data_IF_223048483470
#
_entry.id   IF_223048483470
#
_cell.length_a   1.000
_cell.length_b   1.000
_cell.length_c   1.000
_cell.angle_alpha   90.00
_cell.angle_beta   90.00
_cell.angle_gamma   90.00
#
_symmetry.space_group_name_H-M   'P 1'
#
loop_
_entity.id
_entity.type
_entity.pdbx_description
1 polymer ?
#
# COMPACT_ATOMS: atom_id res chain seq x y z
N UNK A 1 -1.24 -8.62 -9.34
CA UNK A 1 -2.89 -8.10 -10.11
C UNK A 1 -4.01 -7.69 -9.72
N UNK A 2 -4.90 -6.46 -9.80
CA UNK A 2 -6.40 -5.84 -9.05
C UNK A 2 -7.19 -7.24 -9.25
N UNK A 3 -8.16 -7.76 -8.54
CA UNK A 3 -9.15 -8.32 -9.51
C UNK A 3 -10.24 -7.31 -9.94
N UNK A 4 -11.05 -8.28 -11.03
CA UNK A 4 -12.02 -7.61 -12.08
C UNK A 4 -13.16 -7.53 -11.23
N UNK A 5 -13.93 -6.32 -11.56
CA UNK A 5 -15.08 -6.14 -10.99
C UNK A 5 -15.41 -5.54 -9.81
N UNK A 6 -16.52 -5.59 -9.41
CA UNK A 6 -17.06 -4.55 -8.31
C UNK A 6 -16.51 -5.56 -6.68
N UNK A 7 -16.08 -4.62 -5.77
CA UNK A 7 -15.83 -4.98 -4.75
C UNK A 7 -16.99 -4.94 -4.00
N UNK A 8 -18.21 -6.21 -3.84
CA UNK A 8 -19.23 -6.27 -2.99
C UNK A 8 -18.11 -6.18 -1.35
N UNK A 9 -18.26 -4.68 -0.66
CA UNK A 9 -18.38 -4.69 0.74
C UNK A 9 -19.80 -4.56 1.58
N UNK A 10 -19.90 -5.83 2.16
CA UNK A 10 -20.42 -5.76 3.59
C UNK A 10 -20.21 -5.08 4.88
N UNK A 11 -21.01 -3.82 4.91
CA UNK A 11 -20.62 -3.09 5.75
C UNK A 11 -20.77 -3.81 7.53
N UNK A 12 -19.82 -3.82 7.67
CA UNK A 12 -19.45 -4.15 9.13
C UNK A 12 -18.59 -2.71 9.66
N UNK A 13 -18.77 -2.77 10.96
CA UNK A 13 -18.26 -1.82 11.73
C UNK A 13 -16.96 -2.37 12.08
N UNK A 14 -15.93 -2.47 11.83
CA UNK A 14 -14.87 -2.89 11.93
C UNK A 14 -13.46 -2.12 11.77
N UNK A 15 -12.24 -2.63 12.35
CA UNK A 15 -10.93 -2.02 12.13
C UNK A 15 -10.38 -1.83 10.90
N UNK A 16 -9.90 -0.67 10.75
CA UNK A 16 -8.80 -0.40 9.48
C UNK A 16 -8.27 -1.23 9.08
N UNK A 17 -7.09 -1.68 10.14
CA UNK A 17 -6.17 -3.20 10.03
C UNK A 17 -6.92 -4.73 9.47
N UNK A 18 -8.48 -4.54 10.26
CA UNK A 18 -9.46 -5.74 9.47
C UNK A 18 -9.77 -6.14 8.55
N UNK A 19 -10.06 -4.54 7.72
CA UNK A 19 -10.37 -4.69 6.30
C UNK A 19 -9.42 -4.19 5.60
N UNK A 20 -8.05 -3.79 5.99
CA UNK A 20 -7.23 -4.18 4.73
C UNK A 20 -6.70 -5.36 4.42
N UNK A 21 -6.94 -6.17 5.93
CA UNK A 21 -6.61 -7.96 5.96
C UNK A 21 -7.12 -8.30 5.11
N UNK A 22 -8.81 -8.08 5.01
CA UNK A 22 -9.77 -8.63 4.51
C UNK A 22 -9.98 -8.68 3.32
N UNK A 23 -9.27 -7.03 2.63
CA UNK A 23 -9.07 -7.03 1.13
C UNK A 23 -7.89 -7.71 0.65
N UNK A 24 -6.75 -7.83 1.33
CA UNK A 24 -5.86 -8.31 0.66
C UNK A 24 -6.29 -10.38 0.74
N UNK A 25 -6.77 -10.80 1.78
CA UNK A 25 -7.38 -12.70 1.46
C UNK A 25 -8.47 -12.58 0.35
N UNK A 26 -9.34 -11.39 0.03
CA UNK A 26 -9.95 -11.50 -1.30
C UNK A 26 -9.29 -11.16 -2.43
N UNK A 27 -8.36 -10.52 -2.46
CA UNK A 27 -7.38 -10.70 -3.78
C UNK A 27 -6.18 -11.89 -3.59
N UNK A 28 -6.07 -12.94 -2.20
CA UNK A 28 -5.04 -13.30 -2.34
C UNK A 28 -3.86 -12.76 -2.43
N UNK A 29 -3.64 -11.66 -1.87
CA UNK A 29 -2.38 -10.84 -1.77
C UNK A 29 -2.10 -10.31 0.20
N UNK A 30 -1.04 -11.30 0.74
CA UNK A 30 -0.42 -10.88 2.07
C UNK A 30 -0.54 -9.86 2.21
N UNK A 31 -0.66 -9.03 3.12
CA UNK A 31 -1.25 -7.87 3.72
C UNK A 31 -0.04 -7.81 4.67
N UNK A 32 0.90 -6.80 5.15
CA UNK A 32 1.60 -6.55 5.94
C UNK A 32 1.24 -4.72 6.76
N UNK A 33 0.47 -4.67 7.63
CA UNK A 33 0.05 -3.33 8.19
C UNK A 33 0.92 -3.17 9.14
N UNK A 34 0.73 -1.77 9.01
CA UNK A 34 1.84 -1.37 10.66
C UNK A 34 0.66 -1.18 11.85
N UNK A 35 1.54 -1.66 12.90
CA UNK A 35 1.08 -1.62 14.39
C UNK A 35 0.84 0.36 14.23
N UNK A 36 0.65 1.28 14.08
CA UNK A 36 0.45 2.48 14.03
C UNK A 36 -0.58 2.79 12.93
N UNK A 37 -1.28 1.64 12.57
CA UNK A 37 -2.58 2.02 11.47
C UNK A 37 -3.43 2.15 12.66
N UNK A 38 -4.48 2.98 12.86
CA UNK A 38 -5.56 3.30 14.02
C UNK A 38 -6.88 3.74 12.69
N UNK A 39 -8.58 3.53 13.61
CA UNK A 39 -9.15 4.09 13.06
C UNK A 39 -10.08 3.41 12.70
N UNK A 40 -11.36 3.44 12.68
CA UNK A 40 -12.39 2.04 12.26
C UNK A 40 -13.43 2.61 11.08
N UNK A 41 -13.98 1.71 10.23
CA UNK A 41 -14.38 1.95 9.05
C UNK A 41 -16.25 1.81 9.65
N UNK A 42 -17.02 3.19 9.62
CA UNK A 42 -18.24 3.25 9.65
C UNK A 42 -18.67 3.67 8.77
N UNK A 43 -20.49 2.81 9.07
CA UNK A 43 -20.78 2.91 7.77
C UNK A 43 -21.12 3.85 6.51
N UNK A 44 -21.01 3.46 5.32
CA UNK A 44 -20.80 3.67 4.14
C UNK A 44 -19.66 4.17 3.24
N UNK A 45 -19.26 2.69 2.04
CA UNK A 45 -18.28 3.05 1.61
C UNK A 45 -18.84 2.84 -0.01
N UNK A 46 -18.30 3.90 -1.06
CA UNK A 46 -19.04 3.77 -2.22
C UNK A 46 -18.87 1.92 -2.83
N UNK A 47 -19.87 1.94 -3.61
CA UNK A 47 -19.38 0.54 -4.35
C UNK A 47 -18.19 0.76 -5.68
N UNK A 48 -17.07 -0.01 -5.57
CA UNK A 48 -16.10 0.06 -6.08
C UNK A 48 -15.19 -0.71 -6.22
N UNK A 49 -14.32 -0.59 -6.88
CA UNK A 49 -13.03 -2.04 -7.70
C UNK A 49 -12.18 -1.92 -5.98
N UNK A 50 -11.61 -3.37 -5.78
CA UNK A 50 -10.33 -3.25 -5.16
C UNK A 50 -9.64 -2.18 -4.80
N UNK A 51 -9.18 -1.83 -5.64
CA UNK A 51 -8.15 -0.56 -6.04
C UNK A 51 -8.77 0.57 -5.43
N UNK A 52 -10.00 1.36 -5.52
CA UNK A 52 -10.80 2.21 -5.69
C UNK A 52 -11.02 1.90 -3.89
N UNK A 53 -11.40 0.76 -3.21
CA UNK A 53 -11.18 0.46 -2.16
C UNK A 53 -10.39 0.53 -1.08
N UNK A 54 -9.23 0.51 -1.57
CA UNK A 54 -7.49 0.67 -0.69
C UNK A 54 -7.49 2.04 -1.05
N UNK A 55 -7.71 2.86 -2.17
CA UNK A 55 -7.24 3.99 -2.25
C UNK A 55 -8.30 5.05 -1.41
N UNK A 56 -9.22 4.94 -1.22
CA UNK A 56 -10.08 5.53 -0.09
C UNK A 56 -9.88 5.47 1.18
N UNK A 57 -9.45 3.98 1.46
CA UNK A 57 -9.10 4.10 2.73
C UNK A 57 -8.07 4.72 3.29
N UNK A 58 -6.50 5.13 2.42
CA UNK A 58 -5.62 5.25 2.32
C UNK A 58 -5.60 6.54 2.48
N UNK A 59 -6.73 7.53 1.62
CA UNK A 59 -7.00 8.83 1.81
C UNK A 59 -7.48 9.38 3.09
N UNK A 60 -8.41 8.36 3.58
CA UNK A 60 -9.29 8.58 4.31
C UNK A 60 -8.42 8.81 5.67
N UNK A 61 -7.58 8.41 6.05
CA UNK A 61 -6.72 7.74 7.29
C UNK A 61 -5.58 7.83 7.39
N UNK A 62 -5.38 8.61 5.75
CA UNK A 62 -3.35 9.60 5.97
C UNK A 62 -2.70 7.81 6.13
N UNK A 63 -3.14 7.19 5.27
CA UNK A 63 -2.02 5.96 4.81
C UNK A 63 -1.53 6.18 3.77
N UNK A 64 -0.41 5.12 3.26
CA UNK A 64 0.49 4.93 1.95
C UNK A 64 0.65 3.25 1.90
N UNK A 65 0.45 2.93 0.61
CA UNK A 65 0.37 1.91 0.47
C UNK A 65 1.56 1.73 -0.70
N UNK A 66 2.23 0.26 -0.59
CA UNK A 66 3.37 -0.26 -1.52
C UNK A 66 3.03 -1.67 -1.61
N UNK A 67 3.47 -2.34 -3.17
CA UNK A 67 3.11 -3.93 -3.23
C UNK A 67 5.23 -4.26 -3.75
N UNK A 68 5.60 -4.77 -2.91
CA UNK A 68 6.87 -5.39 -3.11
C UNK A 68 6.88 -6.63 -4.09
N UNK A 69 6.15 -7.06 -4.71
CA UNK A 69 5.75 -7.89 -6.09
C UNK A 69 5.23 -9.30 -4.95
N UNK A 70 5.50 -9.36 -3.78
CA UNK A 70 4.72 -10.43 -2.48
C UNK A 70 4.00 -9.83 -1.84
N UNK A 71 3.98 -8.80 -0.87
CA UNK A 71 3.12 -8.28 0.37
C UNK A 71 2.88 -7.06 -0.36
N UNK A 72 1.63 -6.61 0.15
CA UNK A 72 1.19 -5.27 -0.17
C UNK A 72 1.38 -4.38 1.51
N UNK A 73 2.54 -3.59 1.75
CA UNK A 73 2.58 -2.99 2.88
C UNK A 73 1.72 -1.75 2.91
N UNK A 74 1.34 -1.21 3.96
CA UNK A 74 0.32 -0.37 4.59
C UNK A 74 0.67 0.34 6.01
N UNK A 75 1.16 1.37 5.51
CA UNK A 75 1.52 2.47 6.90
C UNK A 75 1.25 3.97 7.12
N UNK A 76 0.56 4.60 7.88
CA UNK A 76 0.83 6.00 8.07
C UNK A 76 1.94 6.75 7.23
N UNK A 77 1.34 8.23 6.75
CA UNK A 77 1.69 8.91 6.19
C UNK A 77 3.12 9.22 6.84
N UNK A 78 3.15 9.54 8.47
CA UNK A 78 3.62 10.09 9.01
C UNK A 78 5.02 8.57 9.42
N UNK A 79 5.00 7.71 8.62
CA UNK A 79 5.94 6.37 8.98
C UNK A 79 7.07 6.66 7.54
N UNK A 80 6.13 7.46 6.55
CA UNK A 80 7.46 7.50 5.57
C UNK A 80 8.96 8.58 5.59
N UNK A 81 10.14 7.79 5.78
CA UNK A 81 11.17 8.31 5.98
C UNK A 81 12.09 8.74 4.67
N UNK A 82 11.90 9.79 4.27
CA UNK A 82 13.24 10.50 3.28
C UNK A 82 14.38 9.98 3.80
N UNK A 83 14.84 8.58 3.55
CA UNK A 83 16.98 8.63 3.71
C UNK A 83 17.91 8.94 2.43
N UNK A 84 18.71 9.70 3.31
CA UNK A 84 19.50 10.07 2.02
C UNK A 84 20.72 8.93 2.16
N UNK A 85 21.10 8.32 1.30
CA UNK A 85 21.72 6.72 1.11
C UNK A 85 23.26 7.71 0.69
N UNK A 86 23.88 8.20 1.19
CA UNK A 86 25.42 8.34 0.43
C UNK A 86 26.31 7.10 -0.44
N UNK A 87 25.51 7.29 -1.98
CA UNK A 87 26.24 6.39 -2.74
C UNK A 87 27.50 6.62 -3.71
N UNK A 88 28.68 6.05 -3.73
CA UNK A 88 29.97 5.96 -4.02
C UNK A 88 29.33 6.80 -5.77
N UNK A 89 29.32 7.24 -6.60
CA UNK A 89 28.75 8.42 -8.00
C UNK A 89 29.07 6.34 -9.08
N UNK A 90 30.05 5.00 -8.82
CA UNK A 90 29.95 4.24 -9.28
C UNK A 90 28.70 2.77 -8.78
N UNK A 91 28.52 2.97 -7.04
CA UNK A 91 27.34 2.45 -6.94
C UNK A 91 26.01 2.82 -6.99
N UNK A 92 25.68 4.18 -6.73
CA UNK A 92 24.41 5.22 -7.35
C UNK A 92 24.60 4.56 -8.83
N UNK A 93 24.68 4.75 -9.71
CA UNK A 93 24.40 4.24 -11.03
C UNK A 93 24.22 2.40 -11.15
N UNK A 94 25.26 1.65 -10.32
CA UNK A 94 24.55 0.35 -10.17
C UNK A 94 23.67 0.09 -9.42
N UNK A 95 23.40 0.66 -8.65
CA UNK A 95 22.11 0.65 -7.98
C UNK A 95 20.85 0.63 -8.17
N UNK A 96 20.46 2.03 -8.68
CA UNK A 96 19.03 2.14 -9.95
C UNK A 96 19.36 1.11 -11.08
N UNK A 97 20.37 0.38 -11.59
CA UNK A 97 20.16 -0.39 -12.84
C UNK A 97 19.52 -1.56 -11.62
N UNK A 98 20.01 -1.76 -10.74
CA UNK A 98 19.55 -3.20 -9.89
C UNK A 98 18.17 -2.85 -9.56
N UNK A 99 17.64 -2.23 -9.03
CA UNK A 99 16.49 -1.89 -8.84
C UNK A 99 15.33 -1.77 -9.66
N UNK A 100 15.66 -0.93 -11.14
CA UNK A 100 15.05 -0.78 -12.23
C UNK A 100 14.78 -2.38 -12.77
N UNK A 101 16.05 -3.17 -12.69
CA UNK A 101 15.76 -4.74 -12.75
C UNK A 101 14.87 -5.48 -12.33
N UNK A 102 14.80 -5.45 -10.74
CA UNK A 102 14.06 -5.88 -9.78
C UNK A 102 12.20 -5.27 -9.65
N UNK A 103 12.41 -4.18 -10.51
CA UNK A 103 10.90 -4.10 -10.93
C UNK A 103 10.40 -3.24 -9.31
N UNK A 104 11.26 -3.02 -9.04
CA UNK A 104 10.56 -2.15 -7.34
C UNK A 104 10.57 -0.76 -7.14
N UNK A 105 10.88 -0.12 -8.64
CA UNK A 105 10.67 1.34 -8.72
C UNK A 105 9.54 1.53 -8.59
N UNK A 106 8.79 2.12 -7.86
CA UNK A 106 7.24 2.58 -7.75
C UNK A 106 7.36 3.87 -7.95
N UNK A 107 6.93 4.99 -9.41
CA UNK A 107 6.64 6.10 -9.53
C UNK A 107 6.38 6.82 -8.38
N UNK A 108 5.63 6.68 -7.93
CA UNK A 108 5.14 7.36 -6.46
C UNK A 108 6.66 7.94 -5.32
N UNK A 109 7.29 7.32 -5.27
CA UNK A 109 8.61 7.23 -5.01
C UNK A 109 9.96 7.25 -5.63
N UNK A 110 10.04 8.24 -5.99
CA UNK A 110 11.09 8.91 -6.93
C UNK A 110 12.16 8.72 -6.01
N UNK A 111 14.08 8.46 -6.66
CA UNK A 111 15.26 8.00 -6.53
C UNK A 111 15.43 9.60 -6.92
N UNK A 112 16.12 10.50 -6.13
CA UNK A 112 16.50 11.65 -6.71
C UNK A 112 17.98 11.94 -6.04
#
# INVERSE_FOLDING_TARGET
RWPAGPYKYLTIDQSVTDALVELGRNMRVPMRVSKLVKGRLSAGMPVGTAREFLEEICNRYGLVWHFDGIVMNVATEAEVRTEMIPLDANAAVSAEDRLSRMGVIDPRFPIT
#
